data_IF_796021182911
#
_entry.id   IF_796021182911
#
_cell.length_a   1.000
_cell.length_b   1.000
_cell.length_c   1.000
_cell.angle_alpha   90.00
_cell.angle_beta   90.00
_cell.angle_gamma   90.00
#
_symmetry.space_group_name_H-M   'P 1'
#
loop_
_entity.id
_entity.type
_entity.pdbx_description
1 polymer ?
#
# COMPACT_ATOMS: atom_id res chain seq x y z
N UNK A 1 -23.73 1.93 -0.37
CA UNK A 1 -23.10 0.82 -0.46
C UNK A 1 -22.65 -0.12 -1.94
N UNK A 2 -22.50 1.00 -2.91
CA UNK A 2 -22.35 0.37 -4.23
C UNK A 2 -21.30 -0.04 -5.28
N UNK A 3 -20.54 0.07 -4.53
CA UNK A 3 -19.03 -0.30 -5.55
C UNK A 3 -18.57 -1.79 -4.92
N UNK A 4 -18.91 -2.15 -3.51
CA UNK A 4 -18.70 -2.46 -2.32
C UNK A 4 -19.11 -3.82 -2.69
N UNK A 5 -20.21 -4.02 -3.29
CA UNK A 5 -20.88 -5.42 -4.18
C UNK A 5 -20.79 -6.20 -5.58
N UNK A 6 -20.21 -4.83 -6.55
CA UNK A 6 -20.38 -5.13 -8.06
C UNK A 6 -19.30 -6.07 -8.42
N UNK A 7 -18.16 -6.39 -7.22
CA UNK A 7 -17.29 -7.39 -7.59
C UNK A 7 -17.55 -8.77 -7.11
N UNK A 8 -18.49 -9.59 -7.65
CA UNK A 8 -18.19 -11.14 -7.72
C UNK A 8 -18.99 -11.75 -6.57
N UNK A 9 -19.24 -12.64 -7.03
CA UNK A 9 -20.14 -14.09 -6.25
C UNK A 9 -18.43 -14.94 -6.27
N UNK A 10 -17.41 -15.02 -5.23
CA UNK A 10 -16.54 -15.23 -5.17
C UNK A 10 -15.17 -14.63 -4.35
N UNK A 11 -16.08 -13.29 -4.16
CA UNK A 11 -14.96 -12.65 -2.83
C UNK A 11 -13.91 -13.08 -1.83
N UNK A 12 -14.56 -14.14 -1.28
CA UNK A 12 -13.50 -14.74 -0.32
C UNK A 12 -13.07 -15.65 -0.97
N UNK A 13 -12.30 -16.17 -2.46
CA UNK A 13 -11.71 -16.72 -2.96
C UNK A 13 -10.57 -15.92 -3.66
N UNK A 14 -11.18 -15.18 -4.39
CA UNK A 14 -10.11 -14.55 -4.65
C UNK A 14 -9.18 -13.31 -3.69
N UNK A 15 -9.78 -12.66 -2.70
CA UNK A 15 -9.11 -12.58 -1.34
C UNK A 15 -8.33 -13.05 -0.97
N UNK A 16 -9.04 -14.50 -0.99
CA UNK A 16 -8.27 -15.55 -0.50
C UNK A 16 -6.23 -15.95 -1.43
N UNK A 17 -6.67 -15.99 -2.42
CA UNK A 17 -5.83 -16.42 -3.39
C UNK A 17 -4.55 -14.85 -3.16
N UNK A 18 -5.39 -13.83 -3.15
CA UNK A 18 -4.49 -12.86 -3.35
C UNK A 18 -3.31 -12.78 -1.87
N UNK A 19 -4.05 -13.25 -0.62
CA UNK A 19 -3.11 -13.28 0.69
C UNK A 19 -2.91 -14.27 0.77
N UNK A 20 -2.88 -15.62 -0.56
CA UNK A 20 -2.52 -17.08 -0.16
C UNK A 20 -0.97 -16.91 -0.02
N UNK A 21 0.05 -16.03 -0.55
CA UNK A 21 1.50 -15.81 -0.48
C UNK A 21 2.24 -15.42 0.60
N UNK A 22 1.17 -15.18 1.62
CA UNK A 22 1.27 -14.79 2.95
C UNK A 22 1.39 -16.13 3.98
N UNK A 23 1.02 -17.20 3.15
CA UNK A 23 0.30 -18.41 4.19
C UNK A 23 1.44 -19.42 3.14
N UNK A 24 2.05 -19.45 2.26
CA UNK A 24 2.75 -20.27 1.81
C UNK A 24 4.13 -19.81 2.13
N UNK A 25 5.14 -20.73 2.26
CA UNK A 25 6.22 -21.15 3.48
C UNK A 25 7.28 -20.19 2.61
N UNK A 26 8.09 -19.12 2.91
CA UNK A 26 9.04 -18.39 1.53
C UNK A 26 9.69 -19.25 1.29
N UNK A 27 10.42 -20.17 1.75
CA UNK A 27 11.14 -21.13 0.95
C UNK A 27 10.76 -21.67 -0.52
N UNK A 28 9.37 -21.83 -0.30
CA UNK A 28 8.80 -22.16 -1.56
C UNK A 28 8.05 -21.92 -2.29
N UNK A 29 7.84 -20.47 -2.00
CA UNK A 29 7.91 -19.20 -3.14
C UNK A 29 9.02 -18.73 -3.77
N UNK A 30 10.25 -18.93 -3.28
CA UNK A 30 11.33 -18.87 -3.92
C UNK A 30 11.88 -20.14 -4.77
N UNK A 31 11.38 -20.87 -4.42
CA UNK A 31 11.77 -22.05 -5.85
C UNK A 31 10.79 -22.34 -6.62
N UNK A 32 9.31 -21.70 -6.19
CA UNK A 32 8.55 -21.05 -7.25
C UNK A 32 9.09 -20.80 -8.49
N UNK A 33 9.40 -19.35 -7.76
CA UNK A 33 9.28 -18.21 -8.61
C UNK A 33 10.58 -18.36 -9.50
N UNK A 34 11.46 -19.04 -8.82
CA UNK A 34 13.29 -19.51 -9.69
C UNK A 34 12.69 -20.64 -10.82
N UNK A 35 11.57 -21.88 -10.30
CA UNK A 35 10.82 -22.52 -11.70
C UNK A 35 10.60 -21.40 -12.59
N UNK A 36 9.52 -20.91 -12.38
CA UNK A 36 9.01 -19.52 -13.37
C UNK A 36 9.67 -18.88 -14.17
N UNK A 37 10.82 -18.35 -13.33
CA UNK A 37 11.92 -17.21 -14.37
C UNK A 37 12.95 -18.28 -14.89
N UNK A 38 13.06 -19.33 -14.57
CA UNK A 38 14.01 -20.00 -15.46
C UNK A 38 13.62 -20.49 -16.89
N UNK A 39 12.21 -20.72 -16.67
CA UNK A 39 11.25 -21.07 -18.33
C UNK A 39 11.45 -20.09 -19.22
N UNK A 40 11.07 -19.00 -18.58
CA UNK A 40 10.88 -17.65 -19.09
C UNK A 40 12.22 -17.35 -20.07
N UNK A 41 13.44 -17.72 -18.98
CA UNK A 41 14.59 -16.76 -19.08
C UNK A 41 15.06 -15.69 -18.49
N UNK A 42 14.43 -15.47 -17.61
CA UNK A 42 14.43 -14.07 -17.00
C UNK A 42 15.40 -14.10 -15.78
N UNK A 43 15.87 -15.20 -15.46
CA UNK A 43 16.93 -15.17 -14.01
C UNK A 43 17.70 -14.47 -14.24
N UNK A 44 17.84 -13.43 -13.08
CA UNK A 44 19.13 -12.28 -13.13
C UNK A 44 18.76 -11.32 -13.84
N UNK A 45 17.42 -11.11 -14.25
CA UNK A 45 16.93 -9.74 -14.76
C UNK A 45 16.06 -8.97 -13.75
N UNK A 46 16.90 -7.52 -13.77
CA UNK A 46 15.46 -6.54 -12.66
C UNK A 46 14.20 -6.83 -12.84
N UNK A 47 13.81 -7.15 -14.21
CA UNK A 47 12.33 -7.13 -14.17
C UNK A 47 11.69 -8.96 -13.36
N UNK A 48 12.60 -9.74 -13.72
CA UNK A 48 12.08 -10.86 -12.55
C UNK A 48 12.10 -10.24 -11.14
N UNK A 49 13.23 -9.52 -10.38
CA UNK A 49 13.22 -9.34 -9.65
C UNK A 49 12.33 -8.28 -9.02
N UNK A 50 12.15 -7.63 -9.54
CA UNK A 50 10.56 -6.86 -9.39
C UNK A 50 9.67 -7.42 -9.57
N UNK A 51 9.25 -8.25 -10.40
CA UNK A 51 8.14 -9.06 -10.58
C UNK A 51 7.80 -10.05 -9.18
N UNK A 52 9.01 -10.53 -8.83
CA UNK A 52 9.01 -11.28 -7.46
C UNK A 52 8.48 -10.65 -6.07
N UNK A 53 8.68 -9.56 -6.06
CA UNK A 53 8.93 -9.07 -4.77
C UNK A 53 7.30 -7.60 -4.95
N UNK A 54 7.50 -7.31 -6.32
CA UNK A 54 5.57 -6.80 -6.48
C UNK A 54 4.36 -8.14 -6.19
N UNK A 55 4.84 -9.15 -6.54
CA UNK A 55 4.03 -10.40 -5.88
C UNK A 55 3.81 -10.62 -4.84
N UNK A 56 4.86 -10.46 -3.92
CA UNK A 56 4.66 -10.84 -2.64
C UNK A 56 4.27 -9.89 -1.78
N UNK A 57 4.57 -8.00 -2.50
CA UNK A 57 3.86 -7.21 -1.90
C UNK A 57 3.08 -7.30 -1.84
N UNK A 58 2.07 -7.16 -2.96
CA UNK A 58 0.51 -7.35 -3.29
C UNK A 58 -0.22 -7.26 -1.98
N UNK A 59 -0.38 -8.46 -1.51
CA UNK A 59 -0.80 -8.91 -0.38
C UNK A 59 -0.85 -8.33 0.96
N UNK A 60 0.49 -7.67 1.38
CA UNK A 60 0.87 -6.46 2.72
C UNK A 60 -0.30 -5.07 2.05
N UNK A 61 -0.19 -4.57 1.06
CA UNK A 61 -0.68 -3.56 0.43
C UNK A 61 -2.29 -3.65 0.59
N UNK A 62 -2.63 -5.02 0.18
CA UNK A 62 -4.12 -4.97 0.48
C UNK A 62 -4.96 -5.35 1.31
N UNK A 63 -4.18 -5.87 2.55
CA UNK A 63 -4.58 -5.92 3.74
C UNK A 63 -4.77 -4.55 4.48
N UNK A 64 -3.62 -3.52 4.28
CA UNK A 64 -3.81 -1.90 4.92
C UNK A 64 -4.87 -1.46 4.35
N UNK A 65 -5.06 -1.43 2.75
CA UNK A 65 -6.32 -0.76 1.97
C UNK A 65 -7.50 -1.34 2.60
N UNK A 66 -7.41 -2.51 2.81
CA UNK A 66 -8.69 -3.42 3.15
C UNK A 66 -9.23 -3.00 4.34
N UNK A 67 -8.11 -2.35 5.24
CA UNK A 67 -8.87 -2.12 6.79
C UNK A 67 -8.76 -0.44 6.42
N UNK A 68 -8.46 0.17 5.75
CA UNK A 68 -8.85 1.70 5.54
C UNK A 68 -9.81 1.63 4.76
N UNK A 69 -10.43 0.84 4.05
CA UNK A 69 -12.52 0.63 3.10
C UNK A 69 -13.13 0.55 4.28
N UNK A 70 -12.87 -0.40 5.30
CA UNK A 70 -13.59 -0.23 6.91
C UNK A 70 -13.97 1.09 7.07
N UNK A 71 -12.75 2.06 7.15
CA UNK A 71 -13.64 3.36 7.88
C UNK A 71 -13.90 4.56 6.43
N UNK A 72 -14.03 4.38 5.34
CA UNK A 72 -14.18 4.54 4.27
C UNK A 72 -16.16 5.08 4.17
N UNK A 73 -16.50 6.36 4.02
CA UNK A 73 -17.93 6.79 3.73
C UNK A 73 -18.41 6.31 2.52
N UNK A 74 -19.67 5.44 2.40
CA UNK A 74 -20.24 4.96 1.38
C UNK A 74 -21.14 6.37 0.61
N UNK A 75 -21.18 7.54 1.16
CA UNK A 75 -22.18 8.12 0.75
C UNK A 75 -21.27 8.93 -0.27
N UNK A 76 -20.26 8.99 0.16
CA UNK A 76 -19.48 9.90 -1.57
C UNK A 76 -19.38 9.25 -2.58
N UNK A 77 -19.43 7.91 -2.57
CA UNK A 77 -19.66 6.95 -3.99
C UNK A 77 -21.07 7.29 -4.11
N UNK A 78 -22.22 6.71 -3.46
CA UNK A 78 -23.36 7.17 -3.69
C UNK A 78 -23.98 8.45 -4.29
N UNK A 79 -23.28 9.63 -4.11
CA UNK A 79 -23.40 10.79 -4.60
C UNK A 79 -22.72 11.41 -5.95
N UNK A 80 -21.64 10.33 -6.21
CA UNK A 80 -20.87 10.54 -7.05
C UNK A 80 -22.00 9.89 -8.24
N UNK A 81 -22.38 8.59 -7.71
CA UNK A 81 -23.31 8.10 -8.94
C UNK A 81 -24.57 8.84 -8.97
N UNK A 82 -25.18 9.28 -8.01
CA UNK A 82 -26.28 10.32 -8.53
C UNK A 82 -26.24 11.06 -9.63
N UNK A 83 -24.62 11.91 -9.91
CA UNK A 83 -24.36 12.91 -10.50
C UNK A 83 -23.53 12.36 -11.66
N UNK A 84 -23.94 10.97 -11.94
CA UNK A 84 -24.54 10.39 -13.18
C UNK A 84 -22.63 9.70 -13.41
N UNK A 85 -21.65 9.49 -12.45
CA UNK A 85 -20.67 9.15 -12.58
C UNK A 85 -20.81 7.48 -12.28
N UNK A 86 -20.33 6.69 -13.38
CA UNK A 86 -20.42 5.28 -13.79
C UNK A 86 -19.33 5.10 -12.50
N UNK A 87 -19.35 3.49 -12.49
CA UNK A 87 -18.54 2.63 -11.47
C UNK A 87 -16.97 2.62 -11.60
N UNK A 88 -16.13 2.87 -12.65
CA UNK A 88 -15.29 3.34 -12.78
C UNK A 88 -14.69 4.89 -12.86
N UNK A 89 -15.34 5.68 -12.83
CA UNK A 89 -15.22 6.54 -12.88
C UNK A 89 -15.07 7.10 -11.22
N UNK A 90 -16.33 6.77 -10.27
CA UNK A 90 -16.33 6.86 -9.31
C UNK A 90 -14.70 6.12 -8.72
N UNK A 91 -14.61 5.15 -9.25
CA UNK A 91 -13.66 4.50 -8.10
C UNK A 91 -12.17 5.16 -9.03
N UNK A 92 -11.90 5.86 -9.87
CA UNK A 92 -10.66 6.70 -9.76
C UNK A 92 -10.93 8.45 -9.89
N UNK A 93 -11.87 8.62 -9.32
CA UNK A 93 -11.86 10.35 -9.27
C UNK A 93 -12.27 10.58 -7.79
N UNK A 94 -13.08 9.57 -6.82
CA UNK A 94 -14.13 9.34 -5.63
C UNK A 94 -12.88 8.34 -4.72
N UNK A 95 -12.86 7.24 -4.89
CA UNK A 95 -12.37 6.02 -4.10
C UNK A 95 -11.07 6.09 -3.69
N UNK A 96 -10.45 6.00 -5.24
CA UNK A 96 -8.82 5.81 -4.97
C UNK A 96 -8.27 6.83 -4.72
N UNK A 97 -8.55 8.41 -4.47
CA UNK A 97 -7.58 9.30 -4.28
C UNK A 97 -8.14 9.41 -2.37
N UNK A 98 -9.15 8.63 -2.28
CA UNK A 98 -8.98 8.99 -0.67
C UNK A 98 -8.50 7.73 0.08
N UNK A 99 -8.32 6.81 -0.91
CA UNK A 99 -7.71 5.61 -0.45
C UNK A 99 -5.96 5.59 -0.48
N UNK A 100 -5.92 6.55 -1.19
CA UNK A 100 -3.75 6.79 -1.26
C UNK A 100 -3.21 7.18 -0.72
N UNK A 101 -3.55 7.71 0.84
CA UNK A 101 -3.15 7.42 2.01
C UNK A 101 -2.52 5.93 2.44
N UNK A 102 -3.74 5.46 2.20
CA UNK A 102 -3.65 3.94 3.17
C UNK A 102 -3.05 2.68 1.81
N UNK A 103 -2.81 3.74 0.62
CA UNK A 103 -1.97 2.50 -0.47
C UNK A 103 -0.81 2.99 -0.66
N UNK A 104 -0.23 4.51 0.11
CA UNK A 104 0.85 4.63 0.36
C UNK A 104 1.60 4.04 1.58
N UNK A 105 0.95 3.75 2.39
CA UNK A 105 1.13 3.80 3.86
C UNK A 105 1.50 1.77 3.73
N UNK A 106 0.48 1.39 2.55
CA UNK A 106 0.81 -0.37 2.51
C UNK A 106 1.67 -0.53 1.33
N UNK A 107 2.24 0.42 0.75
CA UNK A 107 3.42 0.70 -0.21
C UNK A 107 4.32 0.62 0.53
N UNK A 108 4.69 1.31 1.32
CA UNK A 108 5.93 1.55 2.33
C UNK A 108 6.22 0.34 3.10
N UNK A 109 5.02 -0.49 3.40
CA UNK A 109 5.36 -1.44 4.33
C UNK A 109 5.42 -2.50 3.92
N UNK A 110 5.24 -2.98 2.76
CA UNK A 110 5.42 -3.99 1.21
C UNK A 110 6.96 -4.11 0.83
N UNK A 111 7.43 -2.72 0.52
CA UNK A 111 8.99 -2.33 0.43
C UNK A 111 9.84 -2.58 1.52
N UNK A 112 9.21 -2.57 2.49
CA UNK A 112 10.08 -2.67 4.02
C UNK A 112 10.44 -4.44 4.29
N UNK A 113 9.01 -4.56 3.98
CA UNK A 113 9.28 -6.76 3.91
C UNK A 113 10.35 -6.98 2.72
N UNK A 114 9.74 -6.37 1.39
CA UNK A 114 10.52 -7.05 0.29
C UNK A 114 11.83 -6.95 0.64
N UNK A 115 12.45 -5.56 1.33
CA UNK A 115 13.95 -5.31 1.39
C UNK A 115 14.52 -6.47 2.14
N UNK A 116 13.49 -6.94 3.59
CA UNK A 116 14.10 -8.21 4.13
C UNK A 116 14.20 -10.04 3.91
N UNK A 117 13.36 -9.58 2.44
CA UNK A 117 13.44 -11.03 1.86
C UNK A 117 14.78 -11.19 1.24
N UNK A 118 16.16 -12.00 1.83
CA UNK A 118 16.89 -12.39 0.74
C UNK A 118 17.08 -13.54 0.29
N UNK A 119 16.16 -13.90 1.20
CA UNK A 119 15.89 -16.05 0.20
C UNK A 119 15.68 -15.33 -0.75
N UNK A 120 14.31 -15.15 -1.47
CA UNK A 120 13.44 -14.79 -2.77
C UNK A 120 14.94 -14.55 -3.82
N UNK A 121 15.36 -13.36 -3.39
CA UNK A 121 16.28 -12.86 -3.84
C UNK A 121 17.52 -13.74 -4.59
N UNK A 122 18.10 -14.48 -3.22
CA UNK A 122 19.20 -15.44 -4.04
C UNK A 122 18.68 -16.78 -4.74
N UNK A 123 17.73 -16.97 -5.01
CA UNK A 123 17.21 -17.68 -6.13
C UNK A 123 16.51 -16.89 -7.42
N UNK A 124 16.35 -15.94 -7.50
CA UNK A 124 15.74 -14.92 -8.76
C UNK A 124 16.87 -14.02 -9.49
N UNK A 125 18.28 -13.63 -8.41
CA UNK A 125 19.35 -12.96 -9.11
C UNK A 125 19.78 -13.65 -10.18
N UNK A 126 20.41 -14.91 -9.65
CA UNK A 126 20.94 -15.42 -10.81
C UNK A 126 22.67 -14.85 -9.96
N UNK A 127 23.64 -15.36 -11.30
CA UNK A 127 25.30 -14.48 -10.82
C UNK A 127 25.41 -12.76 -11.09
N UNK A 128 24.46 -12.64 -11.69
CA UNK A 128 25.25 -11.34 -12.36
C UNK A 128 24.10 -9.89 -11.71
N UNK A 129 22.76 -10.22 -11.11
CA UNK A 129 21.84 -9.08 -10.40
C UNK A 129 22.49 -8.86 -9.08
N UNK A 130 23.11 -8.02 -8.79
CA UNK A 130 23.65 -7.66 -7.16
C UNK A 130 22.57 -6.60 -6.71
N UNK A 131 21.98 -6.75 -5.56
CA UNK A 131 20.84 -6.06 -5.30
C UNK A 131 21.43 -5.74 -3.95
N UNK A 132 20.86 -5.41 -2.76
CA UNK A 132 21.54 -4.55 -1.67
C UNK A 132 20.90 -5.54 -0.27
N UNK A 133 19.91 -5.97 -0.66
CA UNK A 133 19.54 -7.67 0.40
C UNK A 133 21.09 -8.76 0.10
N UNK A 134 21.03 -9.07 -1.68
CA UNK A 134 21.80 -9.78 -1.86
C UNK A 134 23.35 -9.46 -1.57
N UNK A 135 23.55 -8.64 -1.71
CA UNK A 135 25.58 -8.60 -0.85
C UNK A 135 25.38 -8.45 0.39
N UNK A 136 24.50 -8.07 1.09
CA UNK A 136 24.15 -8.18 2.35
C UNK A 136 24.55 -9.66 3.03
N UNK A 137 24.17 -10.28 2.31
CA UNK A 137 24.06 -12.31 2.24
C UNK A 137 25.26 -12.63 2.29
N UNK A 138 25.79 -11.95 0.59
CA UNK A 138 27.11 -12.05 0.74
C UNK A 138 28.81 -11.83 1.74
N UNK A 139 28.05 -10.55 2.35
CA UNK A 139 29.03 -9.99 3.17
C UNK A 139 28.81 -11.37 4.75
N UNK A 140 27.82 -11.59 5.13
CA UNK A 140 27.97 -12.59 6.42
C UNK A 140 28.15 -14.02 5.72
N UNK A 141 28.24 -13.86 4.69
CA UNK A 141 28.54 -15.64 3.74
C UNK A 141 30.51 -15.31 4.56
N UNK A 142 30.98 -14.33 3.50
CA UNK A 142 32.70 -14.47 2.98
C UNK A 142 33.19 -13.35 3.91
N UNK A 143 32.44 -12.24 4.58
CA UNK A 143 33.29 -11.29 5.12
C UNK A 143 32.87 -10.38 6.60
N UNK A 144 33.52 -11.31 7.74
CA UNK A 144 33.03 -10.45 9.18
C UNK A 144 33.40 -8.56 9.12
N UNK A 145 32.69 -7.75 8.09
CA UNK A 145 32.51 -7.24 7.78
C UNK A 145 31.00 -6.22 8.74
N UNK A 146 31.59 -5.12 9.20
CA UNK A 146 30.35 -4.20 9.86
C UNK A 146 29.04 -3.30 9.08
N UNK A 147 29.71 -3.81 8.09
CA UNK A 147 28.26 -3.29 7.05
C UNK A 147 27.25 -3.63 7.02
N UNK A 148 27.13 -4.80 7.42
CA UNK A 148 25.84 -5.59 7.78
C UNK A 148 24.79 -4.83 8.92
N UNK A 149 25.79 -4.29 9.97
CA UNK A 149 25.03 -3.21 11.41
C UNK A 149 25.11 -1.80 10.59
N UNK A 150 26.02 -1.73 9.90
CA UNK A 150 25.66 0.02 9.18
C UNK A 150 24.12 -0.09 8.33
N UNK A 151 23.76 -1.09 7.61
CA UNK A 151 22.70 -1.02 6.87
C UNK A 151 21.58 -1.10 7.30
N UNK A 152 21.45 -2.18 8.83
CA UNK A 152 20.53 -2.60 9.42
C UNK A 152 19.74 -1.18 10.34
N UNK A 153 21.08 -0.36 10.56
CA UNK A 153 20.69 0.73 11.39
C UNK A 153 20.08 2.05 10.18
N UNK A 154 20.25 2.33 9.03
CA UNK A 154 20.42 2.81 8.19
C UNK A 154 18.69 2.08 7.21
N UNK A 155 18.47 1.28 7.20
CA UNK A 155 17.61 0.25 7.15
C UNK A 155 16.48 1.24 8.43
N UNK A 156 16.11 0.62 9.22
CA UNK A 156 15.34 1.16 10.10
C UNK A 156 15.14 2.52 10.39
N UNK A 157 16.21 3.64 10.49
CA UNK A 157 16.18 4.65 10.38
C UNK A 157 15.26 5.36 8.73
N UNK A 158 15.42 4.56 7.88
CA UNK A 158 15.06 5.04 6.78
C UNK A 158 13.03 4.74 7.06
N UNK A 159 13.06 3.15 7.39
CA UNK A 159 11.60 3.01 7.88
C UNK A 159 10.76 3.62 8.53
N UNK A 160 11.24 4.02 10.22
CA UNK A 160 10.71 5.09 11.21
C UNK A 160 10.64 6.21 10.20
N UNK A 161 11.35 6.95 9.12
CA UNK A 161 11.14 7.55 8.84
C UNK A 161 10.59 8.38 7.79
N UNK A 162 10.35 6.92 6.84
CA UNK A 162 9.31 6.96 5.94
C UNK A 162 7.56 6.96 6.36
N UNK A 163 7.59 6.10 7.80
CA UNK A 163 6.13 5.82 8.48
C UNK A 163 6.01 7.56 9.12
N UNK A 164 6.65 7.90 10.08
CA UNK A 164 6.91 9.09 10.59
C UNK A 164 5.89 10.25 9.51
N UNK A 165 6.98 10.19 8.54
CA UNK A 165 6.55 11.00 7.34
C UNK A 165 4.98 10.93 6.46
N UNK A 166 4.63 9.67 6.68
CA UNK A 166 3.78 9.13 6.01
C UNK A 166 2.28 9.75 7.20
N UNK A 167 2.80 9.71 8.34
CA UNK A 167 1.59 9.89 9.21
C UNK A 167 1.76 11.55 9.35
N UNK A 168 2.95 12.28 9.38
CA UNK A 168 2.10 13.92 9.29
C UNK A 168 1.78 14.44 8.64
N UNK A 169 1.84 14.20 7.31
CA UNK A 169 1.24 14.01 5.93
C UNK A 169 -0.17 13.84 6.15
N UNK A 170 -1.00 12.55 6.62
CA UNK A 170 -2.23 12.27 6.89
C UNK A 170 -2.75 13.21 7.31
N UNK A 171 -1.71 13.41 9.36
CA UNK A 171 -2.36 14.65 10.27
C UNK A 171 -2.58 15.89 9.73
N UNK A 172 -1.75 16.36 8.74
CA UNK A 172 -1.63 17.60 7.85
C UNK A 172 -2.87 17.86 7.10
N UNK A 173 -3.50 16.58 6.37
CA UNK A 173 -4.58 16.13 5.39
C UNK A 173 -6.02 16.08 6.52
N UNK A 174 -5.60 15.76 7.74
CA UNK A 174 -7.27 15.66 8.70
C UNK A 174 -7.20 17.08 9.14
N UNK A 175 -6.51 18.41 9.50
CA UNK A 175 -6.37 19.15 10.30
C UNK A 175 -7.02 20.08 8.82
N UNK A 176 -6.80 19.90 7.44
CA UNK A 176 -7.39 20.90 6.97
C UNK A 176 -8.52 20.77 6.38
N UNK A 177 -9.28 19.25 6.75
CA UNK A 177 -10.16 18.57 6.75
C UNK A 177 -11.43 19.32 7.44
N UNK A 178 -10.84 19.16 9.05
CA UNK A 178 -11.30 19.89 9.64
C UNK A 178 -11.94 21.13 9.92
N UNK A 179 -10.60 22.11 9.25
CA UNK A 179 -10.58 23.68 9.86
C UNK A 179 -12.54 23.92 8.13
N UNK A 180 -12.04 23.20 7.13
CA UNK A 180 -13.05 23.74 6.12
C UNK A 180 -14.43 23.33 6.71
N UNK A 181 -14.65 22.33 7.45
CA UNK A 181 -15.92 21.76 7.80
C UNK A 181 -16.56 22.58 9.19
N UNK A 182 -15.59 23.00 10.17
CA UNK A 182 -15.51 24.17 10.89
C UNK A 182 -15.68 25.33 10.77
N UNK A 183 -15.10 26.19 9.29
CA UNK A 183 -15.38 27.42 8.55
C UNK A 183 -16.81 27.20 8.30
N UNK A 184 -17.80 26.28 7.53
CA UNK A 184 -18.93 25.95 7.04
C UNK A 184 -19.86 25.69 8.23
N UNK A 185 -19.76 25.56 9.40
CA UNK A 185 -20.75 25.98 10.67
C UNK A 185 -20.76 27.02 11.25
N UNK A 186 -19.76 28.16 11.42
CA UNK A 186 -20.04 29.43 11.55
C UNK A 186 -20.52 30.51 10.56
N UNK A 187 -20.74 30.32 9.18
CA UNK A 187 -20.91 31.37 8.49
C UNK A 187 -22.77 30.72 8.80
N UNK A 188 -23.24 29.18 9.28
CA UNK A 188 -24.64 28.90 9.10
C UNK A 188 -25.37 30.01 10.52
N UNK A 189 -24.37 29.57 11.36
CA UNK A 189 -25.18 29.90 13.00
C UNK A 189 -25.03 31.55 12.47
N UNK A 190 -24.33 32.24 11.58
CA UNK A 190 -24.78 33.43 11.59
C UNK A 190 -25.36 33.82 10.69
N UNK A 191 -26.00 33.15 9.48
CA UNK A 191 -26.96 33.04 8.97
C UNK A 191 -28.62 33.46 9.79
N UNK A 192 -28.45 31.81 10.53
CA UNK A 192 -29.64 31.81 11.10
C UNK A 192 -29.99 32.94 12.11
N UNK A 193 -28.89 33.59 12.92
CA UNK A 193 -28.86 34.79 13.93
C UNK A 193 -29.46 35.68 12.82
N UNK A 194 -29.18 36.05 11.89
CA UNK A 194 -29.86 37.64 10.99
C UNK A 194 -30.83 37.03 10.09
N UNK A 195 -31.65 35.65 10.28
CA UNK A 195 -32.39 36.42 9.24
C UNK A 195 -34.05 35.51 10.69
N UNK A 196 -33.35 35.86 11.93
CA UNK A 196 -34.42 35.76 12.94
C UNK A 196 -34.75 36.74 13.70
N UNK A 197 -33.93 38.60 13.08
CA UNK A 197 -34.29 39.49 14.01
C UNK A 197 -34.98 40.36 12.82
N UNK A 198 -35.46 39.80 11.57
CA UNK A 198 -36.28 41.07 10.55
C UNK A 198 -37.25 40.35 10.28
N UNK A 199 -38.39 39.34 10.96
CA UNK A 199 -39.44 39.12 10.91
C UNK A 199 -40.72 39.76 11.77
N UNK A 200 -41.39 41.01 11.01
CA UNK A 200 -41.94 42.10 11.87
C UNK A 200 -43.04 41.33 11.71
#
# INVERSE_FOLDING_TARGET
MGLGLLLLRGKGLLFGLMLSPLIVPLIVLAISYYLFFVKLRLIGSEFAIAAAYAAMGVPFVLVVVSGALQHFDPELENAARTLGAGPIRTLWRVTLPQLASAIGAGAIFAFVTAFDEAVVILFVSGSDAITLPRKLWDSVRYDIDPTLAVAGTVLIAVSVGLFTAAELIDAARKRRRRRVIGAGHLTNETAEGITGKDIP
#
